data_IF_177733062189
#
_entry.id   IF_177733062189
#
_cell.length_a   1.000
_cell.length_b   1.000
_cell.length_c   1.000
_cell.angle_alpha   90.00
_cell.angle_beta   90.00
_cell.angle_gamma   90.00
#
_symmetry.space_group_name_H-M   'P 1'
#
loop_
_entity.id
_entity.type
_entity.pdbx_description
1 polymer ?
#
# COMPACT_ATOMS: atom_id res chain seq x y z
N UNK A 1 -6.02 31.68 38.70
CA UNK A 1 -6.69 31.85 37.25
C UNK A 1 -4.98 30.73 36.73
N UNK A 2 -6.07 29.41 36.37
CA UNK A 2 -5.56 28.40 35.59
C UNK A 2 -4.32 28.54 34.17
N UNK A 3 -3.36 28.47 34.16
CA UNK A 3 -2.10 28.80 33.33
C UNK A 3 -2.27 27.67 32.13
N UNK A 4 -3.07 28.02 30.50
CA UNK A 4 -3.13 27.15 29.61
C UNK A 4 -1.99 26.45 29.13
N UNK A 5 -1.77 24.83 29.36
CA UNK A 5 -0.08 24.66 29.09
C UNK A 5 -0.34 24.18 27.25
N UNK A 6 0.70 25.24 27.05
CA UNK A 6 1.22 25.42 25.66
C UNK A 6 1.18 23.45 24.87
N UNK A 7 0.30 23.35 24.11
CA UNK A 7 0.42 21.82 22.94
C UNK A 7 1.33 21.69 22.98
N UNK A 8 2.64 20.57 22.91
CA UNK A 8 3.76 20.18 22.03
C UNK A 8 3.60 20.22 20.75
N UNK A 9 4.55 20.27 19.86
CA UNK A 9 4.43 20.28 18.19
C UNK A 9 4.18 18.84 18.06
N UNK A 10 3.31 18.67 17.31
CA UNK A 10 2.96 17.25 16.85
C UNK A 10 3.74 16.72 15.81
N UNK A 11 5.21 15.91 15.64
CA UNK A 11 5.46 15.70 15.22
C UNK A 11 5.15 14.77 13.86
N UNK A 12 5.04 15.18 11.98
CA UNK A 12 5.34 14.33 11.08
C UNK A 12 5.85 13.55 10.59
N UNK A 13 5.95 12.06 10.36
CA UNK A 13 6.69 11.43 9.75
C UNK A 13 6.20 10.26 9.22
N UNK A 14 7.51 10.03 8.10
CA UNK A 14 6.75 9.56 6.28
C UNK A 14 7.24 7.67 6.28
N UNK A 15 6.78 6.78 6.56
CA UNK A 15 6.90 5.21 6.74
C UNK A 15 6.88 5.54 5.24
N UNK A 16 8.52 4.57 4.92
CA UNK A 16 8.43 4.26 3.62
C UNK A 16 8.94 2.75 3.85
N UNK A 17 8.34 1.90 3.05
CA UNK A 17 8.61 0.44 3.00
C UNK A 17 9.50 -0.07 1.86
N UNK A 18 10.80 -0.08 2.06
CA UNK A 18 11.87 -0.11 1.16
C UNK A 18 11.99 -1.49 0.33
N UNK A 19 11.62 -2.74 1.08
CA UNK A 19 11.69 -4.11 0.59
C UNK A 19 10.60 -4.06 -0.95
N UNK A 20 9.35 -3.45 -1.03
CA UNK A 20 8.67 -3.33 -1.72
C UNK A 20 8.44 -1.92 -2.52
N UNK A 21 9.62 -1.93 -3.36
CA UNK A 21 9.45 -0.58 -3.72
C UNK A 21 9.55 -1.32 -5.43
N UNK A 22 8.20 -0.64 -5.76
CA UNK A 22 7.82 -1.12 -7.47
C UNK A 22 8.33 0.45 -8.09
N UNK A 23 9.12 0.33 -8.96
CA UNK A 23 9.36 1.72 -9.30
C UNK A 23 8.43 1.91 -11.01
N UNK A 24 8.32 0.89 -11.65
CA UNK A 24 7.76 0.80 -13.11
C UNK A 24 6.31 0.81 -12.76
N UNK A 25 5.49 0.48 -12.05
CA UNK A 25 4.10 0.27 -11.77
C UNK A 25 3.59 1.63 -12.46
N UNK A 26 2.56 1.51 -13.89
CA UNK A 26 1.97 2.63 -14.46
C UNK A 26 0.56 3.08 -13.75
N UNK A 27 0.74 4.19 -13.53
CA UNK A 27 -0.55 5.25 -13.33
C UNK A 27 -1.74 4.31 -14.23
N UNK A 28 -3.06 4.38 -13.31
CA UNK A 28 -4.49 4.30 -14.18
C UNK A 28 -4.35 4.95 -15.26
N UNK A 29 -4.19 6.19 -15.50
CA UNK A 29 -4.07 6.93 -16.41
C UNK A 29 -2.78 6.33 -17.68
N UNK A 30 -2.38 5.81 -17.30
CA UNK A 30 -1.24 5.53 -18.44
C UNK A 30 -1.48 4.07 -18.82
N UNK A 31 -2.98 3.46 -18.24
CA UNK A 31 -3.22 2.10 -18.98
C UNK A 31 -3.58 2.21 -20.61
N UNK A 32 -4.05 3.05 -20.96
CA UNK A 32 -4.29 2.88 -22.40
C UNK A 32 -3.28 3.24 -23.15
N UNK A 33 -2.15 3.61 -22.87
CA UNK A 33 -0.73 3.34 -23.83
C UNK A 33 0.54 2.57 -23.25
N UNK A 34 -0.25 1.34 -22.55
CA UNK A 34 0.60 0.04 -22.40
C UNK A 34 0.06 -0.85 -23.79
N UNK A 35 1.21 -1.73 -24.17
CA UNK A 35 0.73 -2.55 -24.96
C UNK A 35 -0.06 -3.90 -24.04
N UNK A 36 -0.70 -4.51 -25.00
CA UNK A 36 -1.99 -5.09 -24.80
C UNK A 36 -1.22 -6.68 -24.07
N UNK A 37 0.40 -6.76 -24.48
CA UNK A 37 0.80 -8.04 -23.55
C UNK A 37 1.08 -7.63 -21.90
N UNK A 38 1.19 -6.13 -21.89
CA UNK A 38 1.52 -5.71 -20.45
C UNK A 38 0.25 -5.62 -20.02
N UNK A 39 -0.93 -5.94 -20.40
CA UNK A 39 -2.38 -5.73 -19.51
C UNK A 39 -3.33 -7.46 -19.64
N UNK A 40 -2.55 -7.58 -20.35
CA UNK A 40 -2.68 -9.29 -19.94
C UNK A 40 -2.65 -9.58 -18.61
N UNK A 41 -3.62 -10.65 -18.15
CA UNK A 41 -2.87 -11.46 -17.07
C UNK A 41 -2.06 -12.18 -17.00
N UNK A 42 -0.92 -12.52 -16.15
CA UNK A 42 0.16 -13.24 -16.15
C UNK A 42 -0.28 -14.78 -15.11
N UNK A 43 -0.12 -16.10 -15.92
CA UNK A 43 -0.07 -17.02 -14.87
C UNK A 43 0.75 -16.92 -14.20
N UNK A 44 0.56 -17.07 -12.71
CA UNK A 44 1.95 -17.37 -11.78
C UNK A 44 1.33 -19.00 -10.84
N UNK A 45 2.49 -20.05 -11.12
CA UNK A 45 2.29 -20.70 -10.13
C UNK A 45 2.99 -20.87 -8.70
N UNK A 46 1.89 -20.88 -8.19
CA UNK A 46 1.73 -20.89 -6.56
C UNK A 46 2.78 -22.08 -6.05
N UNK A 47 3.26 -22.23 -5.30
CA UNK A 47 3.64 -23.08 -3.94
C UNK A 47 2.83 -23.46 -3.21
N UNK A 48 2.02 -24.50 -3.59
CA UNK A 48 1.05 -24.78 -2.41
C UNK A 48 0.73 -24.30 -1.01
N UNK A 49 2.38 -25.29 -0.40
CA UNK A 49 2.89 -25.38 0.36
C UNK A 49 3.98 -25.20 0.99
N UNK A 50 4.77 -24.56 2.41
CA UNK A 50 6.20 -25.05 2.79
C UNK A 50 5.88 -26.15 3.48
N UNK A 51 6.42 -27.37 3.02
CA UNK A 51 6.91 -28.53 3.60
C UNK A 51 6.78 -29.21 5.04
N UNK A 52 8.08 -27.84 5.47
CA UNK A 52 8.42 -27.54 6.84
C UNK A 52 8.05 -27.23 7.43
N UNK A 53 7.16 -26.68 7.45
CA UNK A 53 6.43 -25.60 8.38
C UNK A 53 4.48 -25.70 8.93
N UNK A 54 4.28 -27.23 8.03
CA UNK A 54 2.98 -27.76 8.53
C UNK A 54 2.94 -28.85 9.15
N UNK A 55 2.47 -29.54 10.23
CA UNK A 55 3.13 -30.81 10.32
C UNK A 55 1.64 -31.34 9.73
N UNK A 56 1.75 -32.40 8.92
CA UNK A 56 0.59 -33.06 8.67
C UNK A 56 0.48 -34.39 8.39
N UNK A 57 -0.53 -34.56 9.29
CA UNK A 57 -1.06 -36.32 8.55
C UNK A 57 -1.75 -36.23 6.65
N UNK A 58 -0.84 -36.53 5.95
CA UNK A 58 -0.99 -36.70 5.02
C UNK A 58 -1.49 -38.02 4.45
N UNK A 59 -2.76 -38.13 4.14
CA UNK A 59 -3.48 -39.63 3.67
C UNK A 59 -2.58 -39.95 2.19
N UNK A 60 -2.16 -41.11 2.29
CA UNK A 60 -1.10 -41.70 1.26
C UNK A 60 -1.79 -41.97 0.03
N UNK A 61 -1.30 -40.93 -1.07
CA UNK A 61 -2.07 -40.72 -2.57
C UNK A 61 -2.65 -39.71 -3.06
N UNK A 62 -2.99 -38.90 -1.93
CA UNK A 62 -3.79 -37.15 -2.31
C UNK A 62 -2.56 -36.60 -2.95
N UNK A 63 -1.23 -37.19 -2.89
CA UNK A 63 -0.41 -35.84 -3.45
C UNK A 63 -0.30 -36.70 -5.03
N UNK A 64 -0.33 -37.50 -5.30
CA UNK A 64 -0.03 -37.77 -6.31
C UNK A 64 -1.06 -38.05 -7.62
N UNK A 65 -2.18 -37.76 -7.14
CA UNK A 65 -3.07 -36.92 -8.01
C UNK A 65 -3.26 -35.41 -8.43
N UNK A 66 -2.70 -34.80 -7.48
CA UNK A 66 -2.89 -33.44 -8.09
C UNK A 66 -1.51 -33.07 -8.32
N UNK A 67 -0.79 -33.60 -9.63
CA UNK A 67 0.12 -33.10 -10.11
C UNK A 67 0.55 -31.66 -10.97
N UNK A 68 -0.75 -31.16 -11.29
CA UNK A 68 -0.77 -30.11 -11.96
C UNK A 68 -0.55 -28.62 -10.81
N UNK A 69 0.50 -27.91 -10.89
CA UNK A 69 1.38 -27.06 -10.56
C UNK A 69 -0.25 -25.73 -10.48
N UNK A 70 -0.23 -25.31 -9.49
CA UNK A 70 -1.72 -24.44 -8.90
C UNK A 70 -1.31 -22.74 -9.97
N UNK A 71 -1.91 -22.93 -10.59
CA UNK A 71 -1.33 -21.93 -11.39
C UNK A 71 -2.64 -20.74 -11.32
N UNK A 72 -2.77 -19.53 -11.05
CA UNK A 72 -3.73 -18.48 -10.89
C UNK A 72 -3.25 -17.04 -11.61
N UNK A 73 -4.05 -17.05 -12.77
CA UNK A 73 -4.49 -15.74 -13.09
C UNK A 73 -4.10 -14.09 -12.15
N UNK A 74 -2.58 -13.73 -12.46
CA UNK A 74 -2.21 -12.66 -11.89
C UNK A 74 -2.74 -11.43 -12.50
N UNK A 75 -3.56 -10.32 -12.52
CA UNK A 75 -4.42 -9.21 -13.53
C UNK A 75 -2.92 -8.14 -12.77
N UNK A 76 -2.72 -7.03 -13.95
CA UNK A 76 -1.75 -6.21 -13.73
C UNK A 76 -2.32 -4.88 -12.99
N UNK A 77 -1.74 -4.56 -11.98
CA UNK A 77 -1.94 -3.20 -10.77
C UNK A 77 -1.36 -2.23 -11.19
N UNK A 78 -2.54 -1.39 -11.22
CA UNK A 78 -2.13 0.09 -11.63
C UNK A 78 -2.15 0.89 -10.52
N UNK A 79 -1.13 1.99 -10.70
CA UNK A 79 -1.19 2.76 -9.00
C UNK A 79 -2.56 3.61 -9.76
N UNK A 80 -2.89 3.92 -8.46
CA UNK A 80 -4.16 5.26 -9.40
C UNK A 80 -3.35 6.90 -9.04
N UNK A 81 -2.82 7.23 -8.27
CA UNK A 81 -2.17 8.12 -7.75
C UNK A 81 -0.94 8.28 -6.96
N UNK A 82 0.44 8.85 -7.30
CA UNK A 82 1.29 9.22 -5.92
C UNK A 82 0.83 9.86 -5.54
N UNK A 83 0.46 10.37 -4.07
CA UNK A 83 0.13 11.38 -3.26
C UNK A 83 0.83 10.88 -2.03
N UNK A 84 1.85 12.29 -1.92
CA UNK A 84 2.87 12.18 -0.42
C UNK A 84 1.67 12.83 1.03
N UNK A 85 1.21 11.79 1.59
CA UNK A 85 0.49 11.88 2.75
C UNK A 85 1.39 13.30 3.74
N UNK A 86 2.08 12.96 4.24
CA UNK A 86 3.43 14.12 4.90
C UNK A 86 2.50 15.52 4.43
N UNK A 87 2.79 15.40 2.90
CA UNK A 87 2.40 16.93 2.47
C UNK A 87 0.78 17.56 3.09
N UNK A 88 0.50 16.47 2.85
CA UNK A 88 -1.61 16.80 3.14
C UNK A 88 -1.63 17.06 4.95
N UNK A 89 -0.62 16.42 5.36
CA UNK A 89 -1.04 16.52 6.78
C UNK A 89 -0.23 17.92 7.37
N UNK A 90 1.05 18.27 6.58
CA UNK A 90 1.77 19.61 6.89
C UNK A 90 0.68 21.11 6.48
N UNK A 91 0.18 20.76 5.05
CA UNK A 91 -1.06 21.94 5.03
C UNK A 91 -1.76 22.30 5.61
N UNK A 92 -2.68 20.82 6.35
CA UNK A 92 -3.61 20.51 7.31
C UNK A 92 -3.29 21.72 8.31
N UNK A 93 -2.49 21.25 8.84
CA UNK A 93 -1.61 22.20 9.72
C UNK A 93 -1.78 23.29 9.92
N UNK A 94 -0.82 23.80 8.99
CA UNK A 94 -0.87 25.27 8.30
C UNK A 94 -1.94 26.00 8.23
N UNK A 95 -2.89 25.28 7.50
CA UNK A 95 -4.10 26.07 7.55
C UNK A 95 -5.19 26.06 8.82
N UNK A 96 -4.75 24.87 9.73
CA UNK A 96 -5.32 24.86 11.23
C UNK A 96 -4.53 26.12 11.95
N UNK A 97 -3.75 26.51 12.16
CA UNK A 97 -2.46 26.93 12.56
C UNK A 97 -3.33 28.66 12.24
N UNK A 98 -3.62 29.20 11.18
CA UNK A 98 -3.83 30.04 10.50
C UNK A 98 -5.31 30.45 11.24
N UNK A 99 -6.08 29.40 11.00
CA UNK A 99 -7.87 29.38 11.32
C UNK A 99 -8.04 30.26 13.27
N UNK A 100 -6.78 29.19 13.89
CA UNK A 100 -7.05 29.87 14.92
C UNK A 100 -6.31 31.24 14.77
N UNK A 101 -5.36 31.69 14.57
CA UNK A 101 -5.07 33.09 14.84
C UNK A 101 -5.49 33.65 14.23
N UNK A 102 -6.54 34.03 13.54
CA UNK A 102 -7.38 34.55 12.85
C UNK A 102 -8.88 34.89 13.55
N UNK A 103 -9.27 33.25 14.13
CA UNK A 103 -10.34 33.17 15.49
C UNK A 103 -9.87 34.15 17.20
N UNK A 104 -8.38 34.37 17.20
CA UNK A 104 -7.82 34.60 18.19
C UNK A 104 -8.10 36.88 18.28
N UNK A 105 -7.99 36.79 16.74
CA UNK A 105 -7.92 38.16 16.49
C UNK A 105 -9.47 38.80 16.48
N UNK A 106 -10.46 38.16 15.94
CA UNK A 106 -11.75 38.22 15.75
C UNK A 106 -12.34 38.66 17.19
N UNK A 107 -11.90 37.80 18.31
CA UNK A 107 -12.65 37.53 19.62
C UNK A 107 -11.82 38.75 20.51
#
# INVERSE_FOLDING_TARGET
>A
MAKRKKSSKIAIETLTHKDASRRNIPTAEYQPLLDEAQRSPIEVAYERRNRDLDPQLVWRGKDEQNWADFVVKAPPLYIQEKIHPKALIEDLKKRSAKLRLIKEEDA
#
